data_IF_524728793396
#
_entry.id   IF_524728793396
#
_cell.length_a   1.000
_cell.length_b   1.000
_cell.length_c   1.000
_cell.angle_alpha   90.00
_cell.angle_beta   90.00
_cell.angle_gamma   90.00
#
_symmetry.space_group_name_H-M   'P 1'
#
loop_
_entity.id
_entity.type
_entity.pdbx_description
1 polymer ?
#
# COMPACT_ATOMS: atom_id res chain seq x y z
N UNK A 1 -9.13 50.53 -61.82
CA UNK A 1 -9.66 49.41 -61.52
C UNK A 1 -8.79 49.17 -60.19
N UNK A 2 -7.31 49.75 -59.37
CA UNK A 2 -6.26 49.70 -58.68
C UNK A 2 -7.41 49.51 -57.40
N UNK A 3 -7.72 50.59 -56.85
CA UNK A 3 -9.01 50.71 -56.10
C UNK A 3 -10.04 49.95 -55.61
N UNK A 4 -10.93 49.26 -56.52
CA UNK A 4 -11.88 48.61 -56.53
C UNK A 4 -11.22 46.71 -56.27
N UNK A 5 -9.80 46.64 -56.41
CA UNK A 5 -9.27 45.12 -55.79
C UNK A 5 -8.81 44.99 -54.29
N UNK A 6 -8.56 46.44 -54.12
CA UNK A 6 -7.65 46.40 -53.11
C UNK A 6 -9.04 46.99 -51.61
N UNK A 7 -10.05 47.37 -52.09
CA UNK A 7 -11.31 47.11 -51.06
C UNK A 7 -11.85 45.74 -51.14
N UNK A 8 -11.65 44.91 -52.01
CA UNK A 8 -11.96 43.21 -52.27
C UNK A 8 -11.15 42.60 -51.43
N UNK A 9 -10.00 42.72 -51.25
CA UNK A 9 -8.80 42.17 -50.72
C UNK A 9 -9.35 42.26 -49.32
N UNK A 10 -9.36 43.71 -48.60
CA UNK A 10 -9.77 43.80 -47.08
C UNK A 10 -10.84 43.20 -46.84
N UNK A 11 -11.76 43.00 -47.55
CA UNK A 11 -12.91 42.77 -46.87
C UNK A 11 -13.16 41.53 -47.01
N UNK A 12 -12.12 40.73 -48.06
CA UNK A 12 -11.92 38.92 -47.79
C UNK A 12 -11.18 38.48 -46.74
N UNK A 13 -10.16 39.65 -46.03
CA UNK A 13 -9.42 39.22 -44.90
C UNK A 13 -10.17 39.23 -43.78
N UNK A 14 -10.99 40.40 -43.31
CA UNK A 14 -11.87 40.61 -42.19
C UNK A 14 -13.15 39.28 -42.48
N UNK A 15 -13.40 39.14 -43.60
CA UNK A 15 -14.58 37.55 -43.53
C UNK A 15 -13.64 36.15 -43.39
N UNK A 16 -12.42 36.21 -43.43
CA UNK A 16 -11.69 35.29 -42.85
C UNK A 16 -11.16 35.25 -41.53
N UNK A 17 -10.95 36.49 -41.10
CA UNK A 17 -10.56 37.13 -39.60
C UNK A 17 -12.07 36.13 -38.55
N UNK A 18 -13.29 37.02 -39.20
CA UNK A 18 -14.57 36.52 -38.54
C UNK A 18 -14.62 34.58 -38.64
N UNK A 19 -14.61 34.08 -39.78
CA UNK A 19 -14.78 32.80 -39.88
C UNK A 19 -13.85 32.09 -39.03
N UNK A 20 -12.50 32.22 -39.00
CA UNK A 20 -11.36 31.67 -37.96
C UNK A 20 -11.86 32.03 -35.98
N UNK A 21 -12.49 33.33 -36.14
CA UNK A 21 -13.02 33.76 -34.70
C UNK A 21 -13.81 32.63 -34.41
N UNK A 22 -15.29 32.91 -35.33
CA UNK A 22 -16.58 31.45 -34.64
C UNK A 22 -15.71 30.81 -34.50
N UNK A 23 -14.60 29.64 -35.46
CA UNK A 23 -14.02 28.26 -35.66
C UNK A 23 -13.53 28.16 -34.11
N UNK A 24 -12.59 29.44 -33.52
CA UNK A 24 -12.05 29.24 -31.85
C UNK A 24 -13.51 28.95 -31.16
N UNK A 25 -14.22 29.72 -31.51
CA UNK A 25 -15.21 30.04 -30.75
C UNK A 25 -15.99 28.62 -30.23
N UNK A 26 -16.62 27.70 -31.37
CA UNK A 26 -16.81 26.69 -31.91
C UNK A 26 -15.72 25.10 -31.03
N UNK A 27 -14.54 25.53 -31.45
CA UNK A 27 -13.77 24.96 -30.43
C UNK A 27 -13.73 24.94 -28.89
N UNK A 28 -13.50 25.94 -28.85
CA UNK A 28 -13.22 26.26 -26.92
C UNK A 28 -14.75 25.69 -26.28
N UNK A 29 -15.72 26.32 -27.10
CA UNK A 29 -17.20 25.46 -26.57
C UNK A 29 -17.44 23.95 -26.55
N UNK A 30 -16.68 23.88 -27.66
CA UNK A 30 -16.82 21.49 -27.40
C UNK A 30 -15.80 21.41 -26.33
N UNK A 31 -14.59 21.97 -26.33
CA UNK A 31 -13.54 21.94 -24.94
C UNK A 31 -14.02 22.23 -23.81
N UNK A 32 -14.97 22.96 -23.50
CA UNK A 32 -15.98 22.95 -22.04
C UNK A 32 -17.07 22.20 -21.83
N UNK A 33 -17.71 22.12 -23.07
CA UNK A 33 -18.97 20.77 -22.88
C UNK A 33 -18.33 19.64 -22.39
N UNK A 34 -17.07 18.95 -23.72
CA UNK A 34 -16.56 17.88 -23.23
C UNK A 34 -15.59 17.69 -21.49
N UNK A 35 -15.53 19.04 -21.54
CA UNK A 35 -14.57 19.47 -19.90
C UNK A 35 -16.26 19.49 -18.44
N UNK A 36 -17.24 19.82 -18.99
CA UNK A 36 -18.41 19.56 -18.68
C UNK A 36 -18.59 17.92 -18.13
N UNK A 37 -18.83 17.30 -18.93
CA UNK A 37 -19.15 16.04 -19.80
C UNK A 37 -18.51 14.80 -18.70
N UNK A 38 -17.09 15.90 -18.45
CA UNK A 38 -16.03 14.37 -18.14
C UNK A 38 -16.61 14.91 -16.68
N UNK A 39 -16.38 16.19 -16.31
CA UNK A 39 -16.79 16.25 -14.92
C UNK A 39 -17.82 15.84 -14.17
N UNK A 40 -18.89 16.17 -15.03
CA UNK A 40 -20.00 14.96 -14.38
C UNK A 40 -20.40 13.58 -14.41
N UNK A 41 -19.32 13.13 -15.47
CA UNK A 41 -19.13 11.25 -15.64
C UNK A 41 -18.34 11.14 -14.24
N UNK A 42 -17.17 11.91 -13.88
CA UNK A 42 -16.16 11.48 -13.09
C UNK A 42 -17.17 11.89 -11.27
N UNK A 43 -17.71 12.85 -11.27
CA UNK A 43 -18.98 12.74 -10.42
C UNK A 43 -19.77 11.31 -9.84
N UNK A 44 -20.50 11.12 -11.06
CA UNK A 44 -20.96 10.15 -10.97
C UNK A 44 -20.35 8.90 -10.47
N UNK A 45 -19.55 8.02 -11.17
CA UNK A 45 -18.38 7.21 -10.70
C UNK A 45 -17.99 7.29 -9.71
N UNK A 46 -17.37 8.77 -9.16
CA UNK A 46 -17.00 8.55 -7.66
C UNK A 46 -18.34 8.68 -6.68
N UNK A 47 -19.27 8.87 -6.87
CA UNK A 47 -20.16 9.21 -5.72
C UNK A 47 -20.88 7.35 -5.63
N UNK A 48 -20.65 6.77 -6.54
CA UNK A 48 -21.36 5.52 -6.82
C UNK A 48 -20.38 4.38 -6.19
N UNK A 49 -18.56 5.00 -6.54
CA UNK A 49 -17.83 3.99 -5.63
C UNK A 49 -17.92 4.09 -3.87
N UNK A 50 -18.30 5.42 -3.61
CA UNK A 50 -18.42 6.00 -2.28
C UNK A 50 -19.35 5.18 -2.05
N UNK A 51 -20.54 4.89 -2.58
CA UNK A 51 -21.85 4.58 -2.11
C UNK A 51 -21.80 2.89 -1.90
N UNK A 52 -21.08 2.30 -2.81
CA UNK A 52 -20.68 0.70 -3.15
C UNK A 52 -19.91 0.90 -2.05
N UNK A 53 -19.22 1.59 -1.26
CA UNK A 53 -17.95 1.41 0.15
C UNK A 53 -18.63 2.10 1.38
N UNK A 54 -19.57 2.82 1.56
CA UNK A 54 -20.42 3.23 2.76
C UNK A 54 -21.28 1.43 2.64
N UNK A 55 -21.92 1.28 1.40
CA UNK A 55 -22.71 -0.02 1.61
C UNK A 55 -21.87 -1.33 2.41
N UNK A 56 -20.64 -1.29 1.94
CA UNK A 56 -20.01 -2.42 2.17
C UNK A 56 -19.40 -2.46 3.78
N UNK A 57 -19.01 -1.07 4.60
CA UNK A 57 -18.72 -1.23 5.72
C UNK A 57 -20.10 -1.05 6.46
N UNK A 58 -20.99 -1.08 6.11
CA UNK A 58 -22.58 -1.35 7.46
C UNK A 58 -22.60 -2.35 6.87
N UNK A 59 -22.72 -3.60 6.08
CA UNK A 59 -23.78 -4.71 5.78
C UNK A 59 -22.25 -5.84 5.93
N UNK A 60 -20.93 -5.17 5.38
CA UNK A 60 -20.15 -6.55 5.59
C UNK A 60 -19.20 -6.35 7.12
N UNK A 61 -19.51 -5.56 8.09
CA UNK A 61 -18.50 -5.50 9.18
C UNK A 61 -18.87 -6.98 10.08
N UNK A 62 -17.56 -7.34 10.40
CA UNK A 62 -17.48 -8.29 11.31
C UNK A 62 -16.65 -8.32 12.31
N UNK A 63 -16.78 -8.88 13.81
CA UNK A 63 -15.92 -8.58 14.97
C UNK A 63 -14.91 -9.64 14.51
N UNK A 64 -13.71 -9.45 14.95
CA UNK A 64 -12.66 -9.94 15.42
C UNK A 64 -12.58 -10.79 16.14
N UNK A 65 -11.73 -11.39 16.77
CA UNK A 65 -11.87 -12.95 17.82
C UNK A 65 -11.57 -12.33 19.52
N UNK A 66 -10.68 -11.11 19.64
CA UNK A 66 -10.85 -10.00 20.77
C UNK A 66 -12.06 -9.64 21.04
N UNK A 67 -12.87 -9.06 20.30
CA UNK A 67 -13.83 -7.97 20.36
C UNK A 67 -13.68 -6.82 19.87
N UNK A 68 -12.15 -6.47 19.87
CA UNK A 68 -11.63 -4.90 20.45
C UNK A 68 -11.90 -4.41 18.93
N UNK A 69 -11.67 -4.99 17.94
CA UNK A 69 -11.95 -4.62 16.74
C UNK A 69 -13.20 -5.15 15.47
N UNK A 70 -13.60 -4.09 14.73
CA UNK A 70 -14.68 -4.28 13.73
C UNK A 70 -13.42 -4.56 12.02
N UNK A 71 -13.92 -5.24 11.32
CA UNK A 71 -13.58 -5.82 10.36
C UNK A 71 -14.06 -5.49 9.23
N UNK A 72 -13.87 -5.03 7.94
CA UNK A 72 -14.28 -4.78 6.90
C UNK A 72 -13.70 -5.42 5.17
N UNK A 73 -13.65 -6.70 5.23
CA UNK A 73 -13.06 -7.20 4.05
C UNK A 73 -13.50 -6.84 2.67
N UNK A 74 -12.63 -6.87 1.55
CA UNK A 74 -13.23 -6.40 0.29
C UNK A 74 -13.99 -4.95 0.70
N UNK A 75 -13.63 -3.96 0.92
CA UNK A 75 -14.18 -2.50 0.74
C UNK A 75 -13.87 -1.67 -0.17
N UNK A 76 -13.22 -2.24 -1.24
CA UNK A 76 -13.17 -2.01 -2.78
C UNK A 76 -12.23 -3.19 -3.22
N UNK A 77 -12.65 -4.02 -4.15
CA UNK A 77 -11.82 -5.20 -4.60
C UNK A 77 -12.38 -5.52 -5.77
N UNK A 78 -11.20 -6.37 -6.51
CA UNK A 78 -11.53 -6.45 -8.03
C UNK A 78 -12.82 -7.58 -8.27
N UNK A 79 -13.49 -7.77 -9.48
CA UNK A 79 -14.26 -8.99 -9.49
C UNK A 79 -13.22 -10.20 -9.97
N UNK A 80 -13.16 -11.07 -8.74
CA UNK A 80 -12.35 -12.46 -9.13
C UNK A 80 -12.14 -13.63 -10.16
N UNK A 81 -13.45 -13.41 -11.23
CA UNK A 81 -13.41 -14.38 -12.22
C UNK A 81 -12.35 -13.85 -13.22
N UNK A 82 -11.55 -13.10 -13.53
CA UNK A 82 -10.63 -12.69 -14.03
C UNK A 82 -8.73 -13.07 -13.22
N UNK A 83 -8.85 -13.24 -11.73
CA UNK A 83 -7.78 -13.48 -11.30
C UNK A 83 -6.73 -14.91 -11.20
N UNK A 84 -7.39 -15.47 -12.18
CA UNK A 84 -6.93 -17.52 -12.17
C UNK A 84 -5.42 -17.37 -12.90
N UNK A 85 -4.85 -16.24 -12.86
CA UNK A 85 -3.52 -16.53 -13.71
C UNK A 85 -2.48 -16.07 -12.41
N UNK A 86 -2.97 -15.30 -11.16
CA UNK A 86 -2.06 -14.61 -10.55
C UNK A 86 -1.37 -15.10 -9.58
N UNK A 87 0.18 -15.56 -9.99
CA UNK A 87 0.64 -16.40 -8.60
C UNK A 87 1.26 -15.63 -7.61
N UNK A 88 1.42 -14.40 -7.69
CA UNK A 88 2.05 -13.74 -6.54
C UNK A 88 1.45 -12.44 -5.99
N UNK A 89 0.96 -12.69 -4.98
CA UNK A 89 0.25 -11.55 -4.38
C UNK A 89 0.97 -10.76 -3.13
N UNK A 90 1.21 -8.96 -3.05
CA UNK A 90 1.68 -8.63 -2.23
C UNK A 90 0.44 -8.72 -0.93
N UNK A 91 1.20 -9.01 0.40
CA UNK A 91 0.36 -8.63 1.58
C UNK A 91 0.92 -7.25 2.42
N UNK A 92 0.30 -6.52 2.44
CA UNK A 92 0.79 -5.29 3.64
C UNK A 92 -0.24 -4.66 4.26
N UNK A 93 0.12 -3.73 5.31
CA UNK A 93 -0.98 -3.15 6.17
C UNK A 93 -0.22 -1.80 6.38
N UNK A 94 -1.16 -0.70 6.52
CA UNK A 94 -0.80 0.30 6.94
C UNK A 94 -1.48 1.01 7.80
N UNK A 95 -1.42 2.24 8.32
CA UNK A 95 -2.54 3.38 8.77
C UNK A 95 -3.02 4.01 7.93
N UNK A 96 -4.07 4.18 8.28
CA UNK A 96 -4.99 5.83 7.28
C UNK A 96 -4.22 7.21 6.96
N UNK A 97 -2.78 7.23 7.34
CA UNK A 97 -2.56 8.06 7.81
C UNK A 97 -0.83 8.27 6.39
N UNK A 98 -0.50 6.64 6.11
CA UNK A 98 0.61 6.08 5.54
C UNK A 98 -0.11 5.69 4.09
N UNK A 99 -1.41 5.70 4.31
CA UNK A 99 -2.07 5.42 2.88
C UNK A 99 -1.43 5.82 1.58
N UNK A 100 -1.04 6.65 1.22
CA UNK A 100 -0.61 7.73 0.37
C UNK A 100 0.61 6.59 0.04
N UNK A 101 1.02 5.41 0.82
CA UNK A 101 2.77 4.93 0.25
C UNK A 101 2.14 3.96 -1.05
N UNK A 102 1.10 3.65 -0.80
CA UNK A 102 0.58 2.17 -2.49
C UNK A 102 0.65 2.84 -3.76
N UNK A 103 1.00 4.35 -3.53
CA UNK A 103 1.10 4.85 -4.75
C UNK A 103 2.00 4.65 -5.23
N UNK A 104 3.42 4.53 -4.80
CA UNK A 104 4.38 4.42 -5.03
C UNK A 104 4.74 2.91 -5.08
N UNK A 105 3.79 2.08 -4.21
CA UNK A 105 4.17 0.33 -4.36
C UNK A 105 3.36 -0.44 -5.40
N UNK A 106 2.64 0.26 -5.88
CA UNK A 106 1.55 -0.22 -6.94
C UNK A 106 2.50 0.43 -8.43
N UNK A 107 3.21 1.67 -8.45
CA UNK A 107 4.01 1.86 -9.59
C UNK A 107 5.46 1.08 -9.65
N UNK A 108 5.76 0.42 -8.66
CA UNK A 108 6.65 -0.93 -8.61
C UNK A 108 6.60 -2.39 -8.58
N UNK A 109 5.21 -2.83 -8.56
CA UNK A 109 4.50 -3.90 -8.95
C UNK A 109 3.66 -4.26 -9.37
N UNK A 110 3.91 -5.35 -10.28
CA UNK A 110 3.01 -6.07 -11.66
C UNK A 110 1.91 -6.17 -10.83
N UNK A 111 2.26 -7.41 -10.00
CA UNK A 111 1.15 -8.04 -9.58
C UNK A 111 -0.10 -7.51 -8.76
N UNK A 112 -0.95 -7.87 -7.75
CA UNK A 112 -2.07 -8.15 -7.06
C UNK A 112 -1.55 -7.37 -5.70
N UNK A 113 -2.00 -6.71 -4.97
CA UNK A 113 -1.77 -5.89 -3.83
C UNK A 113 -2.87 -6.15 -2.79
N UNK A 114 -2.55 -6.61 -1.63
CA UNK A 114 -3.37 -6.96 -0.62
C UNK A 114 -3.57 -5.84 0.49
N UNK A 115 -4.61 -5.06 1.00
CA UNK A 115 -3.43 -3.95 2.09
C UNK A 115 -4.68 -3.90 3.36
N UNK A 116 -4.62 -4.17 4.23
CA UNK A 116 -5.45 -3.87 5.18
C UNK A 116 -5.08 -2.56 6.31
N UNK A 117 -6.09 -1.54 6.42
CA UNK A 117 -5.94 -0.38 6.65
C UNK A 117 -6.36 -0.27 7.96
N UNK A 118 -5.38 0.29 9.18
CA UNK A 118 -6.25 0.46 10.39
C UNK A 118 -6.59 2.50 10.15
N UNK A 119 -7.96 2.21 10.63
CA UNK A 119 -8.30 3.62 10.92
C UNK A 119 -8.98 3.64 12.52
N UNK A 120 -8.72 4.91 12.93
CA UNK A 120 -9.44 5.24 14.48
C UNK A 120 -10.11 6.05 14.15
N UNK A 121 -10.99 6.34 14.97
CA UNK A 121 -12.11 6.54 15.35
C UNK A 121 -12.07 8.00 14.90
N UNK A 122 -13.04 8.49 14.38
CA UNK A 122 -12.81 10.21 13.47
C UNK A 122 -12.06 10.42 12.26
N UNK A 123 -11.22 9.02 11.96
CA UNK A 123 -11.05 8.79 10.52
C UNK A 123 -11.15 8.34 9.47
N UNK A 124 -12.59 7.21 9.80
CA UNK A 124 -13.13 6.22 8.44
C UNK A 124 -13.60 7.24 7.38
N UNK A 125 -14.42 8.47 7.49
CA UNK A 125 -14.85 8.96 6.72
C UNK A 125 -13.84 9.52 5.56
N UNK A 126 -12.80 10.32 6.30
CA UNK A 126 -11.70 10.84 5.57
C UNK A 126 -11.16 9.60 4.78
N UNK A 127 -10.85 8.65 5.65
CA UNK A 127 -10.11 7.38 4.55
C UNK A 127 -10.78 7.01 3.67
N UNK A 128 -12.41 6.67 3.61
CA UNK A 128 -13.29 6.77 2.90
C UNK A 128 -13.18 7.55 1.17
N UNK A 129 -13.01 9.19 1.79
CA UNK A 129 -12.64 9.89 0.57
C UNK A 129 -11.68 9.34 -0.23
N UNK A 130 -10.74 9.10 0.79
CA UNK A 130 -9.19 9.05 0.16
C UNK A 130 -9.26 7.75 -0.73
N UNK A 131 -9.93 6.57 -0.03
CA UNK A 131 -9.96 5.50 -1.03
C UNK A 131 -10.48 6.13 -2.78
N UNK A 132 -11.49 6.69 -2.38
CA UNK A 132 -12.01 6.94 -3.73
C UNK A 132 -11.38 7.75 -4.83
N UNK A 133 -10.72 8.60 -3.91
CA UNK A 133 -10.08 9.37 -4.68
C UNK A 133 -8.28 8.81 -5.23
N UNK A 134 -7.91 8.01 -4.55
CA UNK A 134 -6.76 7.03 -4.30
C UNK A 134 -7.04 6.31 -6.08
N UNK A 135 -8.21 5.63 -5.50
CA UNK A 135 -9.01 4.27 -6.85
C UNK A 135 -8.63 4.76 -7.89
N UNK A 136 -9.72 6.11 -7.93
CA UNK A 136 -10.33 6.89 -9.48
C UNK A 136 -8.39 6.97 -9.99
N UNK A 137 -7.82 8.32 -9.19
CA UNK A 137 -7.13 9.06 -9.65
C UNK A 137 -5.49 8.48 -9.93
N UNK A 138 -5.19 7.09 -9.26
CA UNK A 138 -3.81 6.14 -9.35
C UNK A 138 -4.23 4.98 -10.17
N UNK A 139 -5.41 4.27 -10.37
CA UNK A 139 -5.95 3.38 -11.54
C UNK A 139 -5.93 2.39 -10.30
N UNK A 140 -6.23 2.28 -9.17
CA UNK A 140 -5.78 1.07 -7.79
C UNK A 140 -6.64 -0.40 -8.56
N UNK A 141 -6.73 -0.48 -9.36
CA UNK A 141 -7.58 -2.17 -10.15
C UNK A 141 -6.61 -2.93 -9.21
N UNK A 142 -5.32 -2.91 -9.23
CA UNK A 142 -4.76 -3.96 -8.77
C UNK A 142 -4.80 -4.76 -7.10
N UNK A 143 -5.01 -3.43 -6.71
CA UNK A 143 -5.47 -3.36 -5.06
C UNK A 143 -6.51 -3.72 -4.27
N UNK A 144 -6.49 -4.58 -3.51
CA UNK A 144 -7.85 -4.97 -3.07
C UNK A 144 -7.38 -4.46 -1.07
N UNK A 145 -8.71 -3.61 -0.82
CA UNK A 145 -8.42 -3.10 -0.15
C UNK A 145 -9.57 -3.28 1.05
N UNK A 146 -8.89 -3.52 2.31
CA UNK A 146 -9.84 -4.12 3.80
C UNK A 146 -9.13 -3.09 4.81
N UNK A 147 -10.47 -2.68 5.67
CA UNK A 147 -10.05 -1.69 6.97
C UNK A 147 -11.09 -2.41 8.14
N UNK A 148 -9.95 -2.26 9.10
CA UNK A 148 -9.77 -2.13 10.57
C UNK A 148 -9.82 -1.50 11.28
N UNK A 149 -10.74 -0.77 12.65
CA UNK A 149 -11.34 0.21 13.06
C UNK A 149 -11.56 -0.86 14.76
N UNK A 150 -11.05 0.06 15.82
CA UNK A 150 -11.41 -0.48 17.47
C UNK A 150 -13.05 -0.61 17.80
N UNK A 151 -13.65 -0.55 18.63
CA UNK A 151 -14.62 -0.56 19.29
C UNK A 151 -14.20 0.26 20.26
N UNK A 152 -15.50 1.42 20.74
CA UNK A 152 -17.02 1.56 20.11
C UNK A 152 -16.99 2.69 19.07
N UNK A 153 -16.11 2.28 17.69
CA UNK A 153 -16.34 3.08 16.67
C UNK A 153 -18.01 3.44 16.42
N UNK A 154 -18.52 4.68 16.89
CA UNK A 154 -20.13 5.14 16.68
C UNK A 154 -19.41 4.79 15.15
N UNK A 155 -20.40 3.93 14.33
CA UNK A 155 -19.78 4.52 12.69
C UNK A 155 -20.76 5.36 12.86
N UNK A 156 -19.75 6.76 12.62
CA UNK A 156 -20.18 7.60 12.09
C UNK A 156 -21.04 7.95 11.01
N UNK A 157 -22.26 8.11 11.12
CA UNK A 157 -23.71 7.52 10.30
C UNK A 157 -22.59 8.10 8.79
N UNK A 158 -22.15 7.90 7.67
CA UNK A 158 -22.12 8.85 6.96
C UNK A 158 -23.39 8.81 6.09
N UNK A 159 -24.35 9.52 6.33
CA UNK A 159 -25.51 9.81 5.87
C UNK A 159 -25.26 10.59 5.10
N UNK A 160 -24.40 12.10 4.93
CA UNK A 160 -24.51 12.62 3.77
C UNK A 160 -22.89 11.79 3.06
N UNK A 161 -24.01 11.29 1.47
CA UNK A 161 -23.17 10.83 0.11
C UNK A 161 -23.68 12.28 -0.37
N UNK A 162 -23.10 13.39 -0.24
CA UNK A 162 -22.84 14.73 -1.14
C UNK A 162 -22.01 14.27 -2.05
N UNK A 163 -22.57 14.67 -3.53
CA UNK A 163 -22.32 14.46 -4.71
C UNK A 163 -20.59 14.54 -4.39
N UNK A 164 -19.46 13.34 -4.70
CA UNK A 164 -17.93 13.29 -4.25
C UNK A 164 -17.25 13.44 -5.87
N UNK A 165 -16.78 14.51 -5.83
CA UNK A 165 -15.84 15.13 -7.27
C UNK A 165 -14.98 14.57 -6.18
N UNK A 166 -13.94 13.22 -7.41
CA UNK A 166 -12.50 12.95 -6.90
C UNK A 166 -11.73 14.12 -7.49
N UNK A 167 -10.88 14.74 -6.74
CA UNK A 167 -10.00 15.81 -6.88
C UNK A 167 -8.75 16.11 -7.09
N UNK A 168 -8.11 14.58 -7.61
CA UNK A 168 -6.87 14.15 -7.86
C UNK A 168 -5.43 14.40 -6.76
N UNK A 169 -6.07 15.29 -5.51
CA UNK A 169 -4.65 16.03 -4.97
C UNK A 169 -4.33 14.52 -4.04
N UNK A 170 -2.55 14.75 -3.61
CA UNK A 170 -2.25 13.83 -3.09
C UNK A 170 -3.27 13.33 -1.51
N UNK A 171 -2.92 12.36 -0.74
CA UNK A 171 -4.30 12.33 0.16
C UNK A 171 -4.08 13.32 0.89
N UNK A 172 -4.80 13.66 1.60
CA UNK A 172 -4.59 14.91 2.57
C UNK A 172 -4.22 14.10 3.60
N UNK A 173 -2.63 14.61 4.21
CA UNK A 173 -2.38 13.47 5.54
C UNK A 173 -3.68 14.07 6.71
N UNK A 174 -4.33 12.56 7.33
CA UNK A 174 -5.49 13.00 7.97
C UNK A 174 -4.55 13.65 9.38
N UNK A 175 -5.66 14.55 10.02
CA UNK A 175 -4.88 15.06 11.22
C UNK A 175 -4.62 13.68 12.46
N UNK A 176 -3.87 14.06 13.23
CA UNK A 176 -3.37 12.94 14.19
C UNK A 176 -4.36 13.65 15.44
N UNK A 177 -5.48 13.20 15.28
CA UNK A 177 -6.45 12.83 16.48
C UNK A 177 -6.11 11.84 17.81
N UNK A 178 -5.60 12.84 18.28
CA UNK A 178 -5.25 12.28 19.72
C UNK A 178 -5.72 11.89 20.92
N UNK A 179 -7.18 11.26 20.27
CA UNK A 179 -8.03 10.97 21.41
C UNK A 179 -8.40 9.57 21.64
N UNK A 180 -7.35 8.38 21.06
CA UNK A 180 -6.91 7.25 21.39
C UNK A 180 -5.23 6.78 21.49
N UNK A 181 -4.58 7.70 22.11
CA UNK A 181 -3.07 7.55 22.40
C UNK A 181 -3.01 5.87 23.48
N UNK A 182 -3.66 5.25 24.03
CA UNK A 182 -4.24 4.15 24.16
C UNK A 182 -4.29 3.26 23.62
N UNK A 183 -5.00 3.28 22.34
CA UNK A 183 -5.27 1.77 21.40
C UNK A 183 -3.85 1.53 20.28
N UNK A 184 -3.99 0.22 20.61
CA UNK A 184 -2.52 -0.62 20.07
C UNK A 184 -2.54 -0.64 18.45
N UNK A 185 -1.69 -0.35 18.04
CA UNK A 185 -2.20 -0.58 16.59
C UNK A 185 -1.79 -2.16 16.33
N UNK A 186 -3.02 -3.30 15.89
CA UNK A 186 -2.95 -4.41 15.60
C UNK A 186 -2.37 -5.18 14.54
N UNK A 187 -1.04 -4.65 14.61
CA UNK A 187 -0.09 -5.26 13.32
C UNK A 187 -0.56 -6.41 12.73
N UNK A 188 -0.62 -7.85 13.68
CA UNK A 188 -0.89 -9.15 13.20
C UNK A 188 -2.42 -9.42 12.74
N UNK A 189 -2.98 -8.74 13.23
CA UNK A 189 -4.66 -8.95 12.99
C UNK A 189 -4.71 -8.09 11.56
N UNK A 190 -4.45 -6.95 10.97
CA UNK A 190 -4.34 -6.65 9.54
C UNK A 190 -3.31 -7.15 8.77
N UNK A 191 -1.84 -7.98 8.74
CA UNK A 191 -1.54 -8.99 8.46
C UNK A 191 -2.66 -10.41 7.64
N UNK A 192 -3.15 -10.31 8.83
CA UNK A 192 -4.22 -11.80 8.69
C UNK A 192 -5.52 -11.49 7.72
N UNK A 193 -5.99 -10.78 8.32
CA UNK A 193 -6.97 -9.55 7.53
C UNK A 193 -6.58 -9.76 5.81
N UNK A 194 -5.69 -9.00 5.64
CA UNK A 194 -4.77 -8.52 4.38
C UNK A 194 -5.13 -10.12 3.69
N UNK A 195 -3.80 -11.28 4.22
CA UNK A 195 -3.50 -12.42 3.35
C UNK A 195 -4.93 -13.71 3.98
N UNK A 196 -5.79 -13.14 4.34
CA UNK A 196 -7.06 -13.71 4.15
C UNK A 196 -7.77 -14.05 2.40
N UNK A 197 -7.77 -12.58 2.13
CA UNK A 197 -8.02 -12.25 0.95
C UNK A 197 -7.12 -12.61 -0.05
N UNK A 198 -6.15 -13.25 -0.11
CA UNK A 198 -5.11 -13.51 -1.02
C UNK A 198 -5.83 -14.52 -1.71
N UNK A 199 -6.07 -14.91 -2.99
CA UNK A 199 -6.53 -15.88 -4.05
C UNK A 199 -4.57 -16.68 -4.56
N UNK A 200 -3.57 -16.23 -4.81
CA UNK A 200 -3.06 -16.34 -5.44
C UNK A 200 -2.07 -17.71 -4.40
N UNK A 201 -1.40 -18.29 -4.66
CA UNK A 201 -0.82 -19.48 -4.56
C UNK A 201 0.26 -18.90 -3.37
N UNK A 202 1.35 -17.90 -4.00
CA UNK A 202 1.91 -17.24 -3.20
C UNK A 202 1.70 -15.63 -2.52
N UNK A 203 2.57 -15.49 -1.69
CA UNK A 203 2.19 -13.93 -0.89
C UNK A 203 3.88 -13.26 -0.81
N UNK A 204 4.00 -12.32 -1.08
CA UNK A 204 5.08 -11.30 -0.83
C UNK A 204 4.60 -10.48 0.80
N UNK A 205 5.36 -11.09 1.80
CA UNK A 205 4.82 -10.04 2.72
C UNK A 205 6.05 -9.14 3.28
N UNK A 206 5.61 -7.70 2.73
CA UNK A 206 6.34 -6.24 3.51
C UNK A 206 5.49 -5.42 4.58
N UNK A 207 6.39 -4.98 4.78
CA UNK A 207 5.82 -3.25 5.58
C UNK A 207 5.53 -2.47 4.48
N UNK A 208 4.25 -1.13 4.71
CA UNK A 208 3.96 -0.49 4.13
C UNK A 208 4.91 0.31 3.35
N UNK A 209 5.86 0.49 3.74
CA UNK A 209 6.90 1.48 3.74
C UNK A 209 8.19 1.40 3.03
N UNK A 210 8.52 -0.45 2.66
CA UNK A 210 9.19 -0.67 1.56
C UNK A 210 9.02 -1.16 0.40
N UNK A 211 9.45 -0.87 -0.88
CA UNK A 211 9.41 -0.66 -1.99
C UNK A 211 10.02 -2.14 -2.62
N UNK A 212 9.40 -2.79 -3.90
CA UNK A 212 9.81 -4.06 -4.26
C UNK A 212 10.55 -3.34 -5.68
N UNK A 213 11.84 -4.35 -5.63
CA UNK A 213 12.32 -4.12 -7.48
C UNK A 213 11.56 -4.09 -8.34
N UNK A 214 11.23 -3.27 -9.19
CA UNK A 214 10.23 -3.62 -10.51
C UNK A 214 10.72 -5.03 -11.35
N UNK A 215 11.53 -6.13 -10.94
CA UNK A 215 11.73 -6.73 -12.18
C UNK A 215 11.37 -7.90 -10.45
N UNK A 216 11.27 -7.96 -9.85
CA UNK A 216 10.62 -8.94 -8.60
C UNK A 216 9.45 -9.98 -8.99
N UNK A 217 8.92 -9.64 -9.37
CA UNK A 217 7.56 -10.54 -9.64
C UNK A 217 7.71 -11.35 -10.69
N UNK A 218 8.47 -10.43 -11.92
CA UNK A 218 8.54 -11.52 -12.88
C UNK A 218 9.61 -12.34 -13.00
N UNK A 219 10.47 -11.94 -12.17
CA UNK A 219 11.61 -12.73 -11.79
C UNK A 219 11.47 -14.09 -10.61
N UNK A 220 10.74 -13.83 -9.48
CA UNK A 220 9.91 -14.89 -9.06
C UNK A 220 9.24 -15.94 -9.56
N UNK A 221 7.86 -14.87 -10.96
CA UNK A 221 7.16 -16.27 -11.53
C UNK A 221 8.21 -16.65 -11.96
N UNK A 222 9.11 -16.73 -12.72
CA UNK A 222 10.30 -17.81 -13.41
C UNK A 222 11.07 -18.56 -12.42
N UNK A 223 10.87 -18.09 -11.39
CA UNK A 223 11.95 -18.83 -10.17
C UNK A 223 10.56 -20.35 -10.01
N UNK A 224 9.33 -19.35 -9.63
CA UNK A 224 8.18 -20.77 -9.62
C UNK A 224 8.32 -21.89 -10.87
N UNK A 225 7.76 -21.15 -11.91
CA UNK A 225 7.92 -22.04 -13.17
C UNK A 225 9.09 -23.65 -13.16
N UNK A 226 10.37 -23.30 -12.57
CA UNK A 226 11.34 -24.13 -12.74
C UNK A 226 10.90 -25.02 -11.79
N UNK A 227 10.33 -24.98 -10.87
CA UNK A 227 10.06 -25.99 -10.27
C UNK A 227 10.41 -25.08 -8.60
N UNK A 228 9.40 -25.41 -7.35
CA UNK A 228 9.13 -25.30 -6.40
C UNK A 228 10.02 -26.38 -5.37
N UNK A 229 10.56 -25.43 -3.81
CA UNK A 229 10.53 -26.21 -2.47
C UNK A 229 9.48 -26.44 -1.37
N UNK A 230 8.72 -27.23 -1.37
CA UNK A 230 7.67 -27.53 -0.32
C UNK A 230 8.27 -26.73 1.25
N UNK A 231 7.34 -26.29 1.65
CA UNK A 231 7.80 -25.70 3.39
C UNK A 231 9.43 -24.44 2.96
N UNK A 232 9.32 -24.00 2.07
CA UNK A 232 10.10 -22.84 1.92
C UNK A 232 9.74 -20.92 1.87
N UNK A 233 10.33 -20.70 3.17
CA UNK A 233 10.22 -19.37 3.04
C UNK A 233 11.36 -18.93 1.74
N UNK A 234 11.26 -17.49 0.96
CA UNK A 234 11.99 -17.29 0.02
C UNK A 234 12.54 -15.68 0.63
N UNK A 235 13.79 -15.19 1.15
CA UNK A 235 13.81 -14.28 1.70
C UNK A 235 14.11 -13.34 1.26
N UNK A 236 14.05 -11.99 1.21
CA UNK A 236 14.18 -11.12 0.21
C UNK A 236 15.03 -9.51 0.90
N UNK A 237 16.50 -9.45 0.84
CA UNK A 237 17.14 -8.15 1.82
C UNK A 237 16.63 -7.19 1.27
N UNK A 238 16.56 -6.14 2.51
CA UNK A 238 15.97 -4.80 2.27
C UNK A 238 17.33 -3.96 2.66
N UNK A 239 17.11 -2.87 1.95
CA UNK A 239 17.90 -1.70 1.92
C UNK A 239 17.21 -0.64 2.47
N UNK A 240 17.91 0.54 2.74
CA UNK A 240 17.43 1.83 3.32
C UNK A 240 18.35 2.94 2.12
N UNK A 241 18.03 3.84 2.28
CA UNK A 241 18.64 4.73 1.07
C UNK A 241 18.28 6.48 1.43
N UNK A 242 19.19 7.27 0.62
CA UNK A 242 18.24 8.56 0.73
C UNK A 242 16.88 8.86 0.28
N UNK A 243 16.02 9.92 0.96
CA UNK A 243 14.88 10.24 -0.41
C UNK A 243 14.94 10.83 -1.32
N UNK A 244 16.11 11.44 -1.73
CA UNK A 244 16.41 11.99 -2.86
C UNK A 244 16.64 10.44 -4.12
N UNK A 245 17.03 9.70 -3.65
CA UNK A 245 17.56 8.50 -4.30
C UNK A 245 16.11 7.59 -5.46
N UNK A 246 16.47 7.69 -6.55
CA UNK A 246 15.70 7.08 -7.34
C UNK A 246 15.94 4.97 -6.77
N UNK A 247 14.74 4.67 -6.83
CA UNK A 247 14.47 3.29 -6.68
C UNK A 247 15.44 2.43 -7.23
N UNK A 248 16.26 1.64 -6.87
CA UNK A 248 16.80 0.79 -7.35
C UNK A 248 15.72 -0.55 -8.29
N UNK A 249 15.71 -0.29 -9.84
CA UNK A 249 15.06 -1.11 -10.37
C UNK A 249 15.44 -2.92 -10.39
N UNK A 250 16.45 -3.09 -10.19
CA UNK A 250 17.34 -4.65 -10.42
C UNK A 250 18.32 -4.37 -9.37
N UNK A 251 18.49 -5.91 -9.10
CA UNK A 251 19.53 -6.27 -7.87
C UNK A 251 20.77 -5.23 -8.45
N UNK A 252 21.75 -5.45 -10.14
CA UNK A 252 22.43 -5.00 -10.32
C UNK A 252 22.70 -3.18 -10.12
N UNK A 253 21.63 -2.67 -10.28
CA UNK A 253 21.77 -1.72 -10.11
C UNK A 253 21.45 -1.00 -8.37
N UNK A 254 20.90 -1.74 -7.63
CA UNK A 254 21.41 -1.84 -6.16
C UNK A 254 22.45 -1.84 -5.55
N UNK A 255 23.15 -3.26 -6.09
CA UNK A 255 24.26 -3.51 -5.76
C UNK A 255 25.29 -2.07 -6.04
N UNK A 256 25.25 -1.61 -7.38
CA UNK A 256 26.12 -0.19 -7.59
C UNK A 256 25.88 1.02 -6.62
N UNK A 257 24.81 1.24 -6.13
CA UNK A 257 24.26 2.65 -5.10
C UNK A 257 25.04 1.39 -3.60
N UNK A 258 24.78 0.58 -3.38
CA UNK A 258 25.36 -0.03 -2.02
C UNK A 258 27.09 0.18 -2.13
N UNK A 259 27.59 -0.06 -3.37
CA UNK A 259 28.93 -0.30 -3.35
C UNK A 259 29.27 1.90 -3.40
N UNK A 260 28.49 2.28 -3.60
CA UNK A 260 28.66 4.21 -3.46
C UNK A 260 28.58 4.72 -2.31
N UNK A 261 27.99 3.33 -1.62
CA UNK A 261 27.64 3.99 0.02
C UNK A 261 26.53 4.82 -0.56
N UNK A 262 25.57 4.53 -1.06
CA UNK A 262 24.08 5.80 -1.40
C UNK A 262 22.78 4.42 -0.94
N UNK A 263 23.01 3.90 -0.81
CA UNK A 263 22.09 2.26 -0.05
C UNK A 263 23.09 1.53 0.95
N UNK A 264 22.38 1.47 1.93
CA UNK A 264 22.75 0.32 2.94
C UNK A 264 21.61 -0.69 3.67
N UNK A 265 22.44 -1.98 3.82
CA UNK A 265 21.10 -2.98 4.68
C UNK A 265 19.99 -2.59 5.36
N UNK A 266 18.61 -2.50 5.67
CA UNK A 266 17.87 -2.19 6.25
C UNK A 266 17.72 -1.95 7.50
N UNK A 267 18.29 -0.87 9.11
CA UNK A 267 18.01 -1.05 9.92
C UNK A 267 19.60 -1.35 10.80
N UNK A 268 20.61 -1.49 9.85
CA UNK A 268 21.88 -1.59 10.46
C UNK A 268 22.40 -0.98 11.33
N UNK A 269 22.00 0.11 11.72
CA UNK A 269 21.81 1.88 12.49
C UNK A 269 21.25 1.88 13.65
N UNK A 270 20.19 0.77 13.86
CA UNK A 270 19.10 0.81 14.47
C UNK A 270 18.88 -0.59 15.36
N UNK A 271 18.88 -1.97 14.39
CA UNK A 271 19.39 -3.35 15.16
C UNK A 271 19.56 -4.33 13.66
N UNK A 272 21.09 -4.28 14.30
CA UNK A 272 21.39 -5.13 13.14
C UNK A 272 20.99 -6.48 13.26
N UNK A 273 20.66 -7.04 14.52
CA UNK A 273 19.90 -8.34 14.59
C UNK A 273 19.18 -8.74 13.71
N UNK A 274 17.93 -7.49 13.75
CA UNK A 274 16.61 -8.02 12.47
C UNK A 274 17.49 -8.16 11.52
N UNK A 275 18.26 -8.37 11.12
CA UNK A 275 18.83 -8.36 8.85
C UNK A 275 19.73 -9.48 9.05
N UNK A 276 20.81 -9.25 10.15
CA UNK A 276 22.04 -10.27 9.83
C UNK A 276 21.99 -11.39 9.26
N UNK A 277 20.54 -12.56 10.04
CA UNK A 277 20.64 -13.63 8.85
C UNK A 277 20.67 -13.83 7.60
N UNK A 278 20.54 -12.71 7.38
CA UNK A 278 20.15 -12.48 5.53
C UNK A 278 21.50 -12.46 4.71
N UNK A 279 22.49 -12.56 5.29
CA UNK A 279 23.86 -12.82 4.92
C UNK A 279 23.90 -11.84 3.79
N UNK A 280 23.72 -10.47 3.35
CA UNK A 280 23.96 -9.57 2.48
C UNK A 280 25.22 -9.50 1.84
N UNK A 281 26.58 -10.09 2.29
CA UNK A 281 27.53 -10.09 1.46
C UNK A 281 27.90 -11.48 0.63
N UNK A 282 26.80 -12.37 1.14
CA UNK A 282 26.69 -13.59 0.28
C UNK A 282 25.59 -12.76 -0.59
N UNK A 283 24.65 -12.23 -0.29
CA UNK A 283 23.31 -12.12 -0.74
C UNK A 283 24.08 -11.10 -2.42
N UNK A 284 25.17 -10.42 -2.36
CA UNK A 284 25.66 -9.12 -3.40
C UNK A 284 26.22 -9.87 -4.45
N UNK A 285 26.82 -11.25 -4.18
CA UNK A 285 27.65 -11.87 -5.00
C UNK A 285 26.95 -13.24 -5.99
N UNK A 286 26.12 -13.49 -5.19
CA UNK A 286 24.98 -14.52 -5.04
C UNK A 286 24.50 -14.49 -6.84
N UNK A 287 24.48 -15.24 -7.41
CA UNK A 287 23.55 -15.11 -8.92
C UNK A 287 22.44 -16.26 -8.86
N UNK A 288 21.81 -17.11 -7.74
CA UNK A 288 21.29 -17.72 -7.01
C UNK A 288 20.90 -17.96 -6.10
N UNK A 289 19.69 -18.35 -5.68
CA UNK A 289 19.26 -18.13 -4.17
C UNK A 289 20.11 -19.30 -3.60
N UNK A 290 20.30 -18.97 -1.84
CA UNK A 290 20.72 -19.91 -1.32
C UNK A 290 19.87 -20.02 -0.29
N UNK A 291 20.46 -21.25 0.99
CA UNK A 291 20.17 -21.28 2.07
C UNK A 291 20.81 -20.46 3.22
N UNK A 292 19.78 -20.06 4.23
CA UNK A 292 20.46 -19.07 5.77
C UNK A 292 19.49 -19.90 6.73
N UNK A 293 20.40 -20.12 7.91
CA UNK A 293 19.77 -20.54 9.16
C UNK A 293 18.86 -19.10 9.81
N UNK A 294 18.07 -19.79 10.56
CA UNK A 294 16.48 -18.46 11.15
C UNK A 294 17.48 -18.60 12.20
N UNK A 295 17.58 -17.20 12.86
CA UNK A 295 18.41 -16.70 14.05
C UNK A 295 16.71 -15.84 14.85
N UNK A 296 17.06 -16.13 16.19
CA UNK A 296 16.33 -15.15 16.92
C UNK A 296 16.01 -13.38 16.65
N UNK A 297 15.45 -13.15 16.34
CA UNK A 297 15.05 -12.13 16.48
C UNK A 297 14.87 -11.07 14.89
N UNK A 298 15.28 -12.20 13.80
CA UNK A 298 15.07 -11.66 12.51
C UNK A 298 13.70 -11.36 11.51
N UNK A 299 13.52 -10.65 11.35
CA UNK A 299 12.13 -9.87 10.45
C UNK A 299 12.79 -9.74 9.15
N UNK A 300 12.49 -10.47 8.49
CA UNK A 300 12.82 -10.14 6.79
C UNK A 300 11.33 -10.20 5.87
N UNK A 301 11.46 -9.76 5.23
CA UNK A 301 10.76 -9.41 3.87
C UNK A 301 10.77 -11.20 3.06
N UNK A 302 9.82 -11.32 2.86
CA UNK A 302 9.68 -13.16 2.43
C UNK A 302 8.64 -13.12 1.17
N UNK A 303 8.92 -14.19 0.82
CA UNK A 303 7.82 -14.54 -0.39
C UNK A 303 7.68 -16.21 0.55
N UNK A 304 6.21 -16.56 0.37
CA UNK A 304 6.06 -17.74 0.71
C UNK A 304 4.79 -18.49 0.21
N UNK A 305 4.97 -19.80 0.18
CA UNK A 305 3.50 -20.11 -0.26
C UNK A 305 2.03 -20.57 0.67
N UNK A 306 1.38 -20.04 0.54
CA UNK A 306 0.42 -19.53 1.40
C UNK A 306 -0.63 -20.81 2.21
N UNK A 307 -1.05 -22.15 1.42
CA UNK A 307 -1.07 -22.96 2.16
C UNK A 307 -0.24 -23.49 3.19
N UNK A 308 0.95 -23.14 3.31
CA UNK A 308 1.95 -23.91 4.47
C UNK A 308 2.17 -23.26 4.63
N UNK A 309 2.14 -21.36 4.63
CA UNK A 309 2.33 -20.41 5.90
C UNK A 309 1.25 -20.30 7.16
N UNK A 310 1.56 -20.38 8.30
CA UNK A 310 0.47 -20.26 9.27
C UNK A 310 -0.18 -18.97 9.25
N UNK A 311 -1.00 -18.47 10.06
CA UNK A 311 -1.61 -17.68 10.71
C UNK A 311 -0.48 -16.95 11.63
N UNK A 312 -0.24 -15.02 11.83
CA UNK A 312 0.00 -14.70 12.61
C UNK A 312 -0.37 -14.77 13.85
N UNK A 313 0.19 -14.75 15.05
CA UNK A 313 -0.40 -14.49 16.47
C UNK A 313 -1.00 -13.05 16.61
N UNK A 314 -2.65 -12.79 16.78
CA UNK A 314 -2.90 -11.89 16.69
C UNK A 314 -2.68 -11.61 18.29
N UNK A 315 -1.89 -12.14 19.13
CA UNK A 315 -2.01 -11.06 20.42
C UNK A 315 -1.26 -10.42 20.52
N UNK A 316 -0.22 -10.44 19.62
CA UNK A 316 1.26 -9.31 19.36
C UNK A 316 0.64 -8.16 18.88
N UNK A 317 0.93 -6.95 19.35
CA UNK A 317 0.43 -5.74 19.00
C UNK A 317 1.81 -4.88 18.55
N UNK A 318 1.69 -3.74 17.64
CA UNK A 318 2.73 -2.96 17.36
C UNK A 318 4.16 -3.22 16.81
N UNK A 319 5.12 -2.94 17.28
CA UNK A 319 6.48 -3.15 16.91
C UNK A 319 7.25 -4.28 17.76
N UNK A 320 6.84 -5.65 17.69
CA UNK A 320 7.57 -6.63 18.70
C UNK A 320 7.42 -7.98 17.82
N UNK A 321 8.05 -9.09 17.80
CA UNK A 321 8.02 -10.26 17.43
C UNK A 321 6.83 -10.72 16.46
N UNK A 322 6.22 -9.92 15.81
CA UNK A 322 5.14 -9.69 14.48
C UNK A 322 5.89 -11.41 13.23
N UNK A 323 6.60 -11.01 12.91
CA UNK A 323 7.07 -11.85 11.45
C UNK A 323 7.71 -12.80 11.98
N UNK A 324 8.38 -12.52 13.44
CA UNK A 324 9.54 -13.68 13.98
C UNK A 324 8.34 -15.09 14.36
N UNK A 325 7.32 -14.83 15.02
CA UNK A 325 6.28 -15.79 15.25
C UNK A 325 5.74 -16.99 13.58
N UNK A 326 5.85 -16.06 13.05
CA UNK A 326 4.94 -16.88 11.76
C UNK A 326 6.07 -17.71 10.92
N UNK A 327 7.66 -17.63 11.19
CA UNK A 327 8.52 -18.09 10.39
C UNK A 327 9.43 -19.13 11.63
N UNK A 328 8.76 -19.54 13.04
CA UNK A 328 9.22 -19.93 13.59
C UNK A 328 8.55 -20.02 14.87
N UNK A 329 7.49 -21.03 14.64
CA UNK A 329 6.50 -21.14 16.40
C UNK A 329 6.76 -21.49 17.38
N UNK A 330 8.28 -22.35 16.96
CA UNK A 330 8.38 -23.07 18.75
C UNK A 330 9.17 -22.40 19.64
N UNK A 331 10.34 -21.22 18.23
CA UNK A 331 10.35 -19.98 19.37
C UNK A 331 9.75 -19.15 19.98
N UNK A 332 8.86 -19.46 20.19
CA UNK A 332 7.96 -18.58 20.80
C UNK A 332 7.57 -18.80 21.80
N UNK A 333 8.71 -19.12 23.15
CA UNK A 333 7.87 -19.07 24.52
C UNK A 333 7.63 -17.82 24.81
N UNK A 334 6.42 -17.83 25.25
CA UNK A 334 5.29 -16.55 25.24
C UNK A 334 5.94 -15.22 26.68
N UNK A 335 6.80 -16.57 27.46
CA UNK A 335 7.40 -15.58 28.70
C UNK A 335 8.55 -15.27 28.52
N UNK A 336 9.45 -16.40 27.63
CA UNK A 336 10.87 -14.84 27.21
C UNK A 336 10.70 -14.04 26.83
N UNK A 337 9.51 -13.60 25.48
CA UNK A 337 9.25 -12.78 25.04
C UNK A 337 8.87 -11.17 25.72
N UNK A 338 7.62 -12.04 26.25
CA UNK A 338 6.85 -10.92 27.44
C UNK A 338 8.44 -10.47 28.23
N UNK A 339 8.88 -11.10 28.66
CA UNK A 339 10.40 -10.36 29.41
C UNK A 339 11.37 -9.77 28.71
N UNK A 340 11.64 -9.94 27.84
CA UNK A 340 12.46 -9.41 26.96
C UNK A 340 11.70 -7.67 26.37
N UNK A 341 10.47 -7.88 26.54
CA UNK A 341 9.53 -6.62 25.73
C UNK A 341 9.67 -5.60 26.90
N UNK A 342 9.23 -6.37 28.12
CA UNK A 342 9.36 -5.21 29.14
C UNK A 342 10.75 -5.07 29.61
N UNK A 343 11.52 -5.61 29.63
CA UNK A 343 13.40 -5.51 29.80
C UNK A 343 13.03 -3.96 28.47
N UNK A 344 12.71 -4.47 27.49
CA UNK A 344 12.70 -3.21 26.26
C UNK A 344 12.30 -1.17 26.47
N UNK A 345 10.67 -2.21 26.90
CA UNK A 345 10.40 -0.99 27.29
C UNK A 345 10.87 -0.16 28.70
N UNK A 346 10.95 -0.80 29.68
CA UNK A 346 11.75 -0.46 30.48
C UNK A 346 12.67 0.54 30.47
N UNK A 347 13.91 -0.15 29.38
CA UNK A 347 15.19 0.73 29.29
C UNK A 347 14.56 1.95 28.15
N UNK A 348 13.56 2.00 27.09
CA UNK A 348 13.32 2.89 26.61
C UNK A 348 12.33 3.87 27.79
N UNK A 349 11.71 3.86 28.77
CA UNK A 349 11.28 4.62 29.87
C UNK A 349 12.51 5.29 30.35
N UNK A 350 13.44 4.60 30.85
CA UNK A 350 14.19 4.67 31.83
C UNK A 350 15.31 5.73 30.93
N UNK A 351 15.80 5.65 29.70
CA UNK A 351 15.95 7.01 28.10
C UNK A 351 15.68 8.16 28.21
N UNK A 352 13.75 7.85 28.55
CA UNK A 352 13.14 9.16 28.51
C UNK A 352 12.71 9.74 29.69
N UNK A 353 13.43 9.35 30.86
CA UNK A 353 13.99 10.33 32.21
C UNK A 353 12.42 9.79 32.67
N UNK A 354 11.46 8.73 32.28
CA UNK A 354 9.99 8.17 32.91
C UNK A 354 10.53 7.71 34.07
N UNK A 355 10.84 7.72 35.28
CA UNK A 355 10.97 6.81 36.66
C UNK A 355 9.56 6.21 36.99
N UNK A 356 9.57 4.65 36.86
CA UNK A 356 8.21 4.52 37.60
C UNK A 356 8.39 4.79 39.03
#
# INVERSE_FOLDING_TARGET
MAFCKQLTFRRSRIVICLVCFLLCIQVLNLALFHRMDSKKTNSRTGTDLLRNILETISSKTVMDTSGLYQIVKDVISRNRSVSLKQKLTIVTHCSADDLHYIIDLTRHWKGEVSISIFALDGKLANLVRNLVNIFYCYNMVNVNFHIVFPLPTRTVILTDVDEFFPNCTLPVRLERTSRYSKLLYPTNLLRNVALSSVSSEFFLMIDDSTLPNSDLYSHFRSEIDKGFLSKTAYILPSFEGDKNLNVPTSKAELNRHWLAGRVRPYGVRKCWDWEKPTDYQKWRTANKSYEVNWQSMWRPSFIARKSETPRFDERFFQYGFNRISQLNQKSVSCDIMRKRQRDKDRKEMEEKGVTI
#
